data_IF_290169571807
#
_entry.id   IF_290169571807
#
_cell.length_a   1.000
_cell.length_b   1.000
_cell.length_c   1.000
_cell.angle_alpha   90.00
_cell.angle_beta   90.00
_cell.angle_gamma   90.00
#
_symmetry.space_group_name_H-M   'P 1'
#
loop_
_entity.id
_entity.type
_entity.pdbx_description
1 polymer ?
#
# COMPACT_ATOMS: atom_id res chain seq x y z
N UNK A 1 48.98 -131.22 17.86
CA UNK A 1 49.22 -130.04 18.57
C UNK A 1 48.64 -128.70 17.60
N UNK A 2 47.59 -128.04 18.82
CA UNK A 2 46.09 -127.98 18.96
C UNK A 2 45.66 -126.98 17.95
N UNK A 3 45.57 -126.68 16.29
CA UNK A 3 43.63 -126.68 16.02
C UNK A 3 43.60 -125.00 16.36
N UNK A 4 42.29 -124.38 15.76
CA UNK A 4 42.12 -124.47 14.23
C UNK A 4 41.56 -123.75 14.00
N UNK A 5 41.34 -123.23 12.24
CA UNK A 5 40.46 -123.16 11.12
C UNK A 5 39.45 -121.77 11.75
N UNK A 6 38.90 -120.92 10.04
CA UNK A 6 38.32 -121.68 9.15
C UNK A 6 38.09 -120.39 8.92
N UNK A 7 37.96 -120.62 7.28
CA UNK A 7 36.41 -119.89 6.85
C UNK A 7 36.30 -118.64 5.74
N UNK A 8 35.35 -119.24 4.75
CA UNK A 8 35.17 -118.27 3.58
C UNK A 8 33.77 -117.84 3.34
N UNK A 9 33.17 -116.35 3.08
CA UNK A 9 32.41 -116.37 2.50
C UNK A 9 32.43 -114.48 2.27
N UNK A 10 31.91 -113.99 0.67
CA UNK A 10 31.50 -114.22 -0.20
C UNK A 10 29.73 -113.39 0.11
N UNK A 11 29.70 -112.64 -0.62
CA UNK A 11 28.51 -111.46 -1.31
C UNK A 11 28.02 -110.11 -0.64
N UNK A 12 27.83 -109.32 -1.79
CA UNK A 12 26.50 -108.27 -2.17
C UNK A 12 26.48 -107.26 -1.67
N UNK A 13 26.53 -106.18 -2.66
CA UNK A 13 25.73 -105.17 -3.37
C UNK A 13 24.27 -104.42 -2.42
N UNK A 14 24.10 -102.72 -2.95
CA UNK A 14 23.34 -101.80 -2.28
C UNK A 14 22.87 -100.88 -1.47
N UNK A 15 23.58 -99.84 -1.89
CA UNK A 15 23.03 -98.02 -2.20
C UNK A 15 22.58 -97.16 -0.73
N UNK A 16 23.66 -96.35 -0.43
CA UNK A 16 23.01 -94.99 0.04
C UNK A 16 22.39 -95.12 1.47
N UNK A 17 23.87 -93.95 2.07
CA UNK A 17 23.15 -93.14 2.89
C UNK A 17 24.72 -92.08 3.51
N UNK A 18 24.07 -90.85 3.61
CA UNK A 18 24.90 -90.14 3.74
C UNK A 18 25.22 -90.17 5.47
N UNK A 19 26.75 -90.01 5.87
CA UNK A 19 26.98 -89.52 7.31
C UNK A 19 27.44 -88.07 6.70
N UNK A 20 26.33 -86.92 7.37
CA UNK A 20 26.92 -85.96 7.49
C UNK A 20 28.48 -85.57 8.40
N UNK A 21 29.47 -85.45 8.07
CA UNK A 21 30.27 -84.85 8.91
C UNK A 21 29.61 -83.38 9.43
N UNK A 22 29.20 -83.10 10.73
CA UNK A 22 28.59 -82.15 11.64
C UNK A 22 30.25 -81.37 11.61
N UNK A 23 30.33 -80.28 10.66
CA UNK A 23 31.52 -79.33 10.41
C UNK A 23 30.60 -78.50 12.08
N UNK A 24 31.57 -78.14 13.08
CA UNK A 24 31.17 -76.52 13.71
C UNK A 24 30.61 -75.86 12.90
N UNK A 25 29.46 -75.17 12.47
CA UNK A 25 28.85 -74.01 12.10
C UNK A 25 30.07 -72.97 13.09
N UNK A 26 30.70 -72.24 11.89
CA UNK A 26 31.33 -70.90 11.91
C UNK A 26 29.87 -70.45 12.42
N UNK A 27 29.92 -69.37 13.61
CA UNK A 27 28.63 -68.67 14.24
C UNK A 27 28.64 -67.35 13.40
N UNK A 28 27.45 -66.81 12.54
CA UNK A 28 27.72 -65.38 11.85
C UNK A 28 27.89 -64.65 12.99
N UNK A 29 28.59 -63.81 12.76
CA UNK A 29 28.77 -62.45 13.51
C UNK A 29 28.54 -61.03 12.79
N UNK A 30 27.86 -60.18 13.25
CA UNK A 30 27.75 -58.42 13.23
C UNK A 30 28.22 -57.96 13.81
N UNK A 31 29.26 -56.64 13.36
CA UNK A 31 29.72 -55.44 13.60
C UNK A 31 28.82 -54.58 13.97
N UNK A 32 28.78 -53.57 14.86
CA UNK A 32 28.23 -52.91 15.74
C UNK A 32 29.54 -51.51 15.55
N UNK A 33 29.32 -50.77 14.89
CA UNK A 33 30.16 -49.46 14.48
C UNK A 33 29.24 -48.27 15.40
N UNK A 34 30.18 -47.75 16.21
CA UNK A 34 29.23 -46.36 17.23
C UNK A 34 29.72 -45.24 16.88
N UNK A 35 29.26 -44.40 16.62
CA UNK A 35 29.39 -42.79 15.12
C UNK A 35 29.61 -41.35 16.36
N UNK A 36 30.12 -40.92 16.88
CA UNK A 36 30.31 -39.64 18.10
C UNK A 36 29.33 -38.99 17.47
N UNK A 37 29.00 -38.99 16.01
CA UNK A 37 27.87 -37.45 15.51
C UNK A 37 28.41 -36.27 15.25
N UNK A 38 29.68 -35.79 15.70
CA UNK A 38 29.46 -34.40 15.88
C UNK A 38 29.64 -33.93 17.07
N UNK A 39 30.26 -35.13 18.09
CA UNK A 39 30.99 -35.34 19.42
C UNK A 39 32.62 -35.92 19.37
N UNK A 40 32.82 -35.55 20.40
CA UNK A 40 34.24 -36.19 20.63
C UNK A 40 34.28 -37.29 21.03
N UNK A 41 35.87 -38.02 21.05
CA UNK A 41 36.38 -39.49 21.76
C UNK A 41 36.48 -40.99 20.59
N UNK A 42 36.43 -41.42 21.40
CA UNK A 42 36.45 -43.10 20.46
C UNK A 42 36.16 -44.13 21.21
N UNK A 43 35.23 -45.18 20.71
CA UNK A 43 34.65 -46.03 21.38
C UNK A 43 34.79 -47.50 20.46
N UNK A 44 35.54 -48.54 20.91
CA UNK A 44 35.42 -49.71 19.82
C UNK A 44 34.21 -50.69 19.34
N UNK A 45 34.27 -51.43 18.51
CA UNK A 45 33.31 -51.83 17.58
C UNK A 45 32.92 -52.64 18.22
N UNK A 46 31.88 -53.41 18.13
CA UNK A 46 30.73 -54.04 19.03
C UNK A 46 30.58 -55.60 18.09
N UNK A 47 31.35 -56.78 18.52
CA UNK A 47 30.49 -57.65 18.17
C UNK A 47 29.73 -58.86 18.38
N UNK A 48 28.27 -59.07 17.58
CA UNK A 48 27.12 -59.72 17.75
C UNK A 48 27.45 -61.01 16.91
N UNK A 49 27.14 -62.41 18.13
CA UNK A 49 26.88 -63.10 17.47
C UNK A 49 25.33 -63.55 16.86
N UNK A 50 25.19 -64.06 15.94
CA UNK A 50 24.03 -64.51 15.10
C UNK A 50 22.78 -64.82 16.07
N UNK A 51 21.46 -64.17 16.44
CA UNK A 51 20.73 -65.05 17.06
C UNK A 51 20.65 -64.92 18.76
N UNK A 52 21.70 -64.06 19.52
CA UNK A 52 22.53 -63.90 20.60
C UNK A 52 21.78 -62.18 20.88
N UNK A 53 21.55 -62.04 21.75
CA UNK A 53 21.06 -60.58 22.52
C UNK A 53 22.21 -60.17 23.68
N UNK A 54 22.47 -58.96 23.76
CA UNK A 54 24.01 -58.15 23.84
C UNK A 54 23.58 -56.89 24.58
N UNK A 55 23.95 -56.46 25.60
CA UNK A 55 23.76 -54.91 25.83
C UNK A 55 25.36 -54.23 24.87
N UNK A 56 24.36 -52.87 24.75
CA UNK A 56 25.98 -52.10 23.93
C UNK A 56 26.32 -51.80 24.97
N UNK A 57 28.09 -51.11 24.23
CA UNK A 57 28.24 -50.40 25.55
C UNK A 57 28.16 -49.40 25.88
N UNK A 58 28.30 -48.70 26.77
CA UNK A 58 27.80 -47.75 27.76
C UNK A 58 28.60 -46.57 26.62
N UNK A 59 27.99 -45.14 26.20
CA UNK A 59 28.55 -44.36 25.60
C UNK A 59 29.68 -43.43 26.05
N UNK A 60 30.96 -43.22 25.71
CA UNK A 60 32.01 -42.59 26.59
C UNK A 60 32.33 -41.26 25.51
N UNK A 61 31.94 -41.07 24.16
CA UNK A 61 31.64 -39.98 23.76
C UNK A 61 30.91 -38.52 24.35
N UNK A 62 31.59 -37.46 24.49
CA UNK A 62 30.98 -36.04 24.73
C UNK A 62 30.89 -34.76 23.59
N UNK A 63 30.04 -33.88 23.52
CA UNK A 63 30.03 -33.21 22.83
C UNK A 63 29.66 -31.88 23.67
N UNK A 64 30.68 -30.60 23.87
CA UNK A 64 30.32 -29.41 24.69
C UNK A 64 29.21 -28.88 23.99
N UNK A 65 28.51 -28.18 25.57
CA UNK A 65 27.27 -28.10 25.60
C UNK A 65 25.82 -28.84 25.36
N UNK A 66 26.31 -30.47 25.02
CA UNK A 66 25.28 -31.08 24.86
C UNK A 66 25.32 -32.35 25.74
N UNK A 67 23.84 -32.90 26.26
CA UNK A 67 23.68 -34.13 26.32
C UNK A 67 23.65 -35.43 25.64
N UNK A 68 24.40 -36.28 26.18
CA UNK A 68 23.70 -37.53 24.89
C UNK A 68 22.18 -38.03 25.40
N UNK A 69 21.73 -38.56 24.41
CA UNK A 69 20.32 -38.82 24.75
C UNK A 69 20.11 -40.49 24.39
N UNK A 70 20.57 -40.90 23.20
CA UNK A 70 20.46 -42.40 22.90
C UNK A 70 20.82 -42.12 21.02
N UNK A 71 21.10 -43.75 21.19
CA UNK A 71 21.65 -44.18 19.85
C UNK A 71 21.19 -44.00 18.63
N UNK A 72 21.11 -43.84 17.51
CA UNK A 72 20.05 -44.09 16.56
C UNK A 72 20.92 -44.72 15.18
N UNK A 73 20.00 -45.77 14.30
CA UNK A 73 20.70 -45.75 13.26
C UNK A 73 20.94 -45.44 12.17
N UNK A 74 20.17 -44.20 12.19
CA UNK A 74 20.33 -42.75 11.39
C UNK A 74 21.26 -41.51 11.57
N UNK A 75 21.76 -40.99 11.00
CA UNK A 75 22.75 -39.79 11.77
C UNK A 75 21.50 -38.33 12.48
N UNK A 76 20.65 -37.90 11.61
CA UNK A 76 19.59 -37.20 11.74
C UNK A 76 18.62 -37.54 12.89
N UNK A 77 19.02 -38.57 13.15
CA UNK A 77 17.72 -39.36 15.08
C UNK A 77 16.92 -39.68 14.30
N UNK A 78 16.15 -39.54 12.93
CA UNK A 78 15.08 -40.52 12.48
C UNK A 78 14.98 -41.89 11.97
N UNK A 79 14.12 -42.92 12.74
CA UNK A 79 14.39 -44.35 13.21
C UNK A 79 14.42 -44.59 14.50
N UNK A 80 14.49 -46.36 14.19
CA UNK A 80 15.13 -46.80 15.30
C UNK A 80 16.10 -45.87 16.36
N UNK A 81 15.70 -46.07 17.13
CA UNK A 81 16.74 -45.42 18.90
C UNK A 81 16.91 -46.67 19.32
N UNK A 82 17.87 -46.72 20.21
CA UNK A 82 18.32 -47.66 21.41
C UNK A 82 18.94 -46.99 22.50
N UNK A 83 18.41 -46.88 23.67
CA UNK A 83 19.03 -46.18 24.67
C UNK A 83 20.43 -46.84 25.43
N UNK A 84 21.03 -45.95 25.90
CA UNK A 84 22.50 -45.82 26.15
C UNK A 84 22.76 -47.76 27.47
N UNK A 85 23.51 -48.65 26.93
CA UNK A 85 23.32 -49.74 27.29
C UNK A 85 22.14 -50.69 27.16
N UNK A 86 21.54 -50.37 26.39
CA UNK A 86 20.26 -51.18 25.64
C UNK A 86 20.50 -52.71 25.10
N UNK A 87 19.88 -53.83 25.55
CA UNK A 87 20.36 -55.11 25.31
C UNK A 87 19.37 -55.37 24.14
N UNK A 88 20.35 -55.21 22.47
CA UNK A 88 19.64 -55.47 21.37
C UNK A 88 20.21 -57.03 20.82
N UNK A 89 19.16 -57.42 19.53
CA UNK A 89 19.96 -58.28 19.06
C UNK A 89 20.02 -57.95 17.50
N UNK A 90 21.06 -58.46 16.80
CA UNK A 90 21.34 -57.60 15.53
C UNK A 90 21.64 -58.42 14.68
N UNK A 91 21.10 -58.70 13.33
CA UNK A 91 21.01 -59.70 11.93
C UNK A 91 22.08 -59.07 10.50
N UNK A 92 22.52 -57.83 10.74
CA UNK A 92 23.50 -56.99 10.39
C UNK A 92 24.24 -56.24 10.72
N UNK A 93 25.57 -56.09 9.85
CA UNK A 93 26.88 -54.90 10.45
C UNK A 93 25.47 -53.28 9.95
N UNK A 94 25.70 -52.48 11.50
CA UNK A 94 25.29 -51.41 11.84
C UNK A 94 26.04 -50.38 12.04
N UNK A 95 25.76 -48.96 11.71
CA UNK A 95 26.77 -47.71 12.57
C UNK A 95 25.72 -47.40 13.41
N UNK A 96 25.37 -47.14 14.74
CA UNK A 96 24.90 -46.55 15.59
C UNK A 96 25.13 -44.92 15.89
N UNK A 97 24.58 -43.83 15.68
CA UNK A 97 25.42 -42.54 15.63
C UNK A 97 24.44 -41.96 17.01
N UNK A 98 25.61 -41.36 17.73
CA UNK A 98 25.02 -40.76 19.22
C UNK A 98 24.13 -39.59 18.87
N UNK A 99 23.03 -39.28 19.32
CA UNK A 99 21.80 -38.59 19.27
C UNK A 99 22.30 -37.28 20.94
N UNK A 100 22.37 -35.93 20.31
CA UNK A 100 22.42 -34.98 21.35
C UNK A 100 21.66 -34.04 21.26
N UNK A 101 21.47 -33.29 22.66
CA UNK A 101 20.31 -32.32 22.85
C UNK A 101 21.58 -31.21 23.06
N UNK A 102 21.13 -30.10 23.32
CA UNK A 102 22.33 -28.96 23.66
C UNK A 102 21.39 -28.56 25.19
N UNK A 103 22.66 -28.26 26.05
CA UNK A 103 21.90 -28.22 27.84
C UNK A 103 21.71 -26.65 27.74
N UNK A 104 22.27 -25.81 26.68
CA UNK A 104 22.34 -24.43 27.13
C UNK A 104 22.33 -23.96 25.61
N UNK A 105 20.86 -23.87 25.03
CA UNK A 105 20.11 -23.12 23.91
C UNK A 105 20.32 -21.69 24.11
N UNK A 106 21.04 -20.68 23.67
CA UNK A 106 21.13 -19.51 23.73
C UNK A 106 19.79 -19.26 22.66
N UNK A 107 18.91 -18.64 23.44
CA UNK A 107 17.69 -18.05 22.65
C UNK A 107 18.15 -17.53 21.41
N UNK A 108 17.11 -17.72 20.64
CA UNK A 108 17.47 -17.01 19.19
C UNK A 108 16.74 -15.90 18.83
N UNK A 109 17.37 -15.11 17.92
CA UNK A 109 16.65 -13.93 17.98
C UNK A 109 15.08 -13.61 18.19
N UNK A 110 15.03 -13.08 19.03
CA UNK A 110 13.59 -12.04 19.82
C UNK A 110 12.76 -12.39 18.54
N UNK A 111 11.51 -12.84 18.55
CA UNK A 111 10.52 -12.20 17.65
C UNK A 111 10.63 -10.75 17.46
N UNK A 112 11.07 -10.44 16.55
CA UNK A 112 10.94 -8.79 16.46
C UNK A 112 9.27 -8.71 16.11
N UNK A 113 8.57 -7.71 16.85
CA UNK A 113 7.08 -7.63 16.77
C UNK A 113 6.60 -6.87 15.32
N UNK A 114 6.54 -7.98 14.51
CA UNK A 114 6.13 -7.50 12.96
C UNK A 114 5.17 -7.38 12.41
N UNK A 115 4.67 -6.12 11.92
CA UNK A 115 3.43 -5.44 11.73
C UNK A 115 2.99 -5.81 10.31
N UNK A 116 1.47 -5.73 9.55
CA UNK A 116 1.27 -5.79 8.66
C UNK A 116 0.41 -4.71 7.82
N UNK A 117 0.72 -3.99 6.86
CA UNK A 117 -0.09 -3.36 5.94
C UNK A 117 -1.07 -4.26 4.71
N UNK A 118 -2.39 -4.50 5.09
CA UNK A 118 -3.18 -4.62 3.65
C UNK A 118 -3.83 -4.01 2.97
N UNK A 119 -4.03 -3.78 1.96
CA UNK A 119 -4.95 -3.23 1.04
C UNK A 119 -6.40 -3.64 0.85
N UNK A 120 -7.58 -2.93 0.68
CA UNK A 120 -7.87 -3.47 0.23
C UNK A 120 -8.55 -2.29 -0.88
N UNK A 121 -9.34 -2.75 -2.07
CA UNK A 121 -9.69 -2.42 -2.99
C UNK A 121 -10.84 -0.97 -2.95
N UNK A 122 -11.62 -1.76 -1.97
CA UNK A 122 -12.76 -1.15 -1.34
C UNK A 122 -14.22 -0.34 -2.29
N UNK A 123 -14.47 -1.80 -3.06
CA UNK A 123 -15.43 -1.74 -4.44
C UNK A 123 -14.69 -1.28 -5.78
N UNK A 124 -13.67 -0.95 -5.48
CA UNK A 124 -12.83 -1.09 -6.60
C UNK A 124 -12.20 -2.65 -6.80
N UNK A 125 -11.40 -2.81 -8.19
CA UNK A 125 -10.96 -3.92 -8.90
C UNK A 125 -9.33 -3.93 -8.85
N UNK A 126 -8.34 -4.61 -8.85
CA UNK A 126 -6.72 -5.34 -8.61
C UNK A 126 -6.55 -6.10 -7.94
N UNK A 127 -5.34 -6.14 -7.58
CA UNK A 127 -4.59 -6.91 -6.51
C UNK A 127 -3.22 -6.09 -5.86
N UNK A 128 -2.95 -6.08 -4.70
CA UNK A 128 -1.63 -5.53 -3.91
C UNK A 128 -1.74 -6.42 -3.48
N UNK A 129 -0.03 -6.59 -3.08
CA UNK A 129 1.21 -7.61 -2.20
C UNK A 129 0.27 -6.68 -0.77
N UNK A 130 0.49 -7.37 0.50
CA UNK A 130 0.60 -6.63 1.23
C UNK A 130 2.39 -6.16 1.93
N UNK A 131 2.03 -5.00 3.24
CA UNK A 131 3.46 -5.12 3.26
C UNK A 131 3.86 -5.42 4.76
N UNK A 132 4.77 -6.09 4.84
CA UNK A 132 5.26 -6.45 6.76
C UNK A 132 6.98 -5.71 6.71
N UNK A 133 6.83 -5.53 7.97
CA UNK A 133 7.60 -4.80 8.55
C UNK A 133 7.90 -4.91 10.10
N UNK A 134 9.12 -4.18 10.31
CA UNK A 134 9.23 -4.16 12.06
C UNK A 134 8.30 -2.75 12.63
N UNK A 135 7.44 -3.32 14.22
CA UNK A 135 6.33 -2.16 14.41
C UNK A 135 7.13 -0.91 14.64
N UNK A 136 6.83 -0.09 14.26
CA UNK A 136 7.13 1.41 14.39
C UNK A 136 8.53 2.22 13.82
N UNK A 137 8.87 1.27 12.61
CA UNK A 137 9.83 1.60 11.83
C UNK A 137 8.59 2.61 10.83
N UNK A 138 10.00 3.17 9.69
CA UNK A 138 9.35 4.22 8.75
C UNK A 138 9.45 3.55 7.39
N UNK A 139 8.49 3.13 6.88
CA UNK A 139 8.45 2.73 5.23
C UNK A 139 7.59 3.29 4.25
N UNK A 140 8.08 3.67 2.92
CA UNK A 140 6.44 4.08 1.74
C UNK A 140 5.77 3.20 1.52
N UNK A 141 4.59 3.29 1.59
CA UNK A 141 3.22 2.53 0.90
C UNK A 141 3.70 2.27 -0.35
N UNK A 142 3.36 1.19 -0.82
CA UNK A 142 3.59 0.68 -1.95
C UNK A 142 2.40 1.57 -3.00
N UNK A 143 3.07 2.03 -4.12
CA UNK A 143 2.13 2.94 -5.27
C UNK A 143 0.04 1.66 -5.36
N UNK A 144 -0.53 2.62 -5.31
CA UNK A 144 -1.97 2.20 -5.72
C UNK A 144 -1.99 1.47 -6.62
N UNK A 145 -2.05 0.16 -6.94
CA UNK A 145 -2.74 -0.62 -8.01
C UNK A 145 -4.13 -0.76 -8.56
N UNK A 146 -4.50 -0.33 -7.57
CA UNK A 146 -6.34 -0.92 -7.57
C UNK A 146 -6.82 0.40 -8.49
N UNK A 147 -8.01 0.01 -9.47
CA UNK A 147 -8.68 1.22 -10.06
C UNK A 147 -10.26 0.77 -9.70
N UNK A 148 -11.17 1.66 -10.04
CA UNK A 148 -12.58 1.75 -9.68
C UNK A 148 -13.01 2.34 -11.00
N UNK A 149 -14.02 1.49 -12.03
CA UNK A 149 -14.61 2.67 -12.93
C UNK A 149 -15.48 3.65 -12.73
N UNK A 150 -14.56 4.83 -13.42
CA UNK A 150 -15.67 6.08 -13.40
C UNK A 150 -14.79 6.92 -12.31
N UNK A 151 -13.82 6.29 -11.24
CA UNK A 151 -13.49 6.86 -10.13
C UNK A 151 -12.47 7.29 -9.91
N UNK A 152 -11.57 8.40 -9.42
CA UNK A 152 -9.95 8.32 -9.14
C UNK A 152 -9.59 7.81 -7.50
N UNK A 153 -8.83 6.83 -7.88
CA UNK A 153 -8.47 6.83 -6.18
C UNK A 153 -7.61 8.24 -5.76
N UNK A 154 -8.56 8.78 -4.65
CA UNK A 154 -7.85 9.54 -4.18
C UNK A 154 -6.95 9.27 -2.60
N UNK A 155 -7.04 8.44 -2.33
CA UNK A 155 -6.01 8.01 -0.94
C UNK A 155 -6.55 6.45 -0.35
N UNK A 156 -6.09 6.41 0.64
CA UNK A 156 -6.25 5.54 1.39
C UNK A 156 -6.78 5.79 2.92
N UNK A 157 -7.59 4.58 3.65
CA UNK A 157 -8.12 5.12 4.65
C UNK A 157 -8.27 4.06 5.75
N UNK A 158 -8.37 4.06 6.94
CA UNK A 158 -8.30 2.60 7.80
C UNK A 158 -10.03 2.62 7.91
N UNK A 159 -10.74 3.34 7.27
CA UNK A 159 -12.39 2.95 7.67
C UNK A 159 -12.75 3.10 6.26
N UNK A 160 -13.65 2.28 5.73
CA UNK A 160 -14.27 2.07 4.35
C UNK A 160 -14.67 3.25 3.59
N UNK A 161 -15.50 3.84 5.05
CA UNK A 161 -16.44 5.21 4.61
C UNK A 161 -15.60 6.38 4.70
N UNK A 162 -14.24 6.44 4.92
CA UNK A 162 -13.46 7.74 5.00
C UNK A 162 -13.07 8.05 6.30
N UNK A 163 -13.96 7.54 7.29
CA UNK A 163 -13.79 8.19 8.63
C UNK A 163 -12.57 8.68 9.34
N UNK A 164 -11.85 7.10 8.65
CA UNK A 164 -10.69 6.93 9.30
C UNK A 164 -9.32 7.76 9.60
N UNK A 165 -8.00 7.26 9.92
CA UNK A 165 -6.98 7.68 9.21
C UNK A 165 -6.37 7.91 7.77
N UNK A 166 -6.34 9.02 7.28
CA UNK A 166 -6.05 8.99 5.59
C UNK A 166 -4.73 9.09 5.32
N UNK A 167 -4.32 8.15 4.60
CA UNK A 167 -2.85 8.30 3.65
C UNK A 167 -3.09 8.75 2.30
N UNK A 168 -1.74 9.41 1.91
CA UNK A 168 -1.68 9.82 0.48
C UNK A 168 -1.21 8.30 0.10
N UNK A 169 -1.44 8.42 -1.58
CA UNK A 169 -1.02 7.57 -1.94
C UNK A 169 1.33 7.46 -1.82
N UNK A 170 1.62 6.28 -1.88
CA UNK A 170 3.02 5.84 -2.05
C UNK A 170 3.20 7.18 -0.33
N UNK A 171 2.76 7.11 0.74
CA UNK A 171 2.88 8.01 1.79
C UNK A 171 3.85 7.27 2.55
N UNK A 172 4.84 8.31 3.25
CA UNK A 172 5.49 7.58 4.38
C UNK A 172 5.02 7.11 5.98
N UNK A 173 4.87 5.73 6.07
CA UNK A 173 4.06 5.64 7.60
C UNK A 173 4.79 4.68 8.27
N UNK A 174 4.41 4.84 9.85
CA UNK A 174 5.05 3.63 11.01
C UNK A 174 3.92 3.46 11.56
N UNK A 175 3.39 2.18 11.89
CA UNK A 175 2.45 1.57 12.09
C UNK A 175 2.76 0.92 13.57
N UNK A 176 2.20 0.69 14.32
CA UNK A 176 2.89 0.15 15.80
C UNK A 176 1.82 -1.37 16.15
N UNK A 177 0.96 -1.43 15.11
CA UNK A 177 -0.41 -2.84 14.91
C UNK A 177 -0.42 -3.12 13.34
N UNK A 178 -1.42 -4.37 13.13
CA UNK A 178 -1.52 -4.32 11.47
C UNK A 178 -2.55 -3.48 11.59
N UNK A 179 -2.78 -3.37 9.80
CA UNK A 179 -4.05 -2.36 9.99
C UNK A 179 -4.38 -2.68 7.90
N UNK A 180 -5.86 -2.54 7.83
CA UNK A 180 -5.94 -2.73 6.54
C UNK A 180 -5.86 -1.41 5.95
N UNK A 181 -5.72 -0.93 4.96
CA UNK A 181 -5.90 0.37 4.20
C UNK A 181 -7.11 0.20 3.38
N UNK A 182 -8.16 0.77 3.32
CA UNK A 182 -9.69 0.58 2.35
C UNK A 182 -8.89 1.68 0.82
N UNK A 183 -8.69 1.28 0.03
CA UNK A 183 -8.84 2.64 -1.33
C UNK A 183 -10.14 3.42 -0.89
N UNK A 184 -9.55 4.77 -0.95
CA UNK A 184 -10.54 5.79 -1.21
C UNK A 184 -10.81 6.33 -2.60
N UNK A 185 -12.12 6.34 -3.13
CA UNK A 185 -12.82 6.30 -5.07
C UNK A 185 -13.49 7.76 -4.53
N UNK A 186 -13.48 8.64 -5.60
CA UNK A 186 -14.28 9.37 -5.87
C UNK A 186 -14.97 9.45 -6.99
N UNK A 187 -16.12 9.14 -7.57
CA UNK A 187 -16.88 9.10 -8.61
C UNK A 187 -16.99 10.56 -9.06
N UNK A 188 -16.87 10.49 -10.46
CA UNK A 188 -15.93 11.74 -11.26
C UNK A 188 -15.57 11.67 -12.24
N UNK A 189 -15.25 10.93 -13.17
CA UNK A 189 -14.87 11.52 -14.06
C UNK A 189 -15.98 11.00 -15.66
N UNK A 190 -16.57 11.88 -16.83
CA UNK A 190 -17.67 11.32 -17.51
C UNK A 190 -16.75 11.13 -18.55
N UNK A 191 -15.77 12.21 -18.51
CA UNK A 191 -15.10 12.66 -20.35
C UNK A 191 -14.05 13.22 -20.30
N UNK A 192 -13.00 13.04 -21.43
CA UNK A 192 -11.86 13.98 -21.05
C UNK A 192 -11.60 15.34 -22.67
N UNK A 193 -11.66 16.42 -21.82
CA UNK A 193 -11.39 17.40 -23.20
C UNK A 193 -9.99 18.39 -23.64
N UNK A 194 -9.37 17.82 -24.23
CA UNK A 194 -8.05 18.92 -24.28
C UNK A 194 -6.81 18.60 -23.58
N UNK A 195 -6.92 16.81 -23.14
CA UNK A 195 -6.60 16.44 -21.86
C UNK A 195 -6.62 16.97 -20.90
N UNK A 196 -8.28 17.62 -20.16
CA UNK A 196 -8.52 17.85 -19.07
C UNK A 196 -9.66 16.60 -18.46
N UNK A 197 -9.81 16.20 -17.66
CA UNK A 197 -11.26 15.60 -17.44
C UNK A 197 -12.04 16.21 -17.14
N UNK A 198 -13.46 16.11 -16.83
CA UNK A 198 -14.72 16.10 -16.63
C UNK A 198 -15.77 15.78 -15.81
N UNK A 199 -16.63 16.56 -15.39
CA UNK A 199 -17.61 15.91 -14.86
C UNK A 199 -19.02 16.49 -15.21
N UNK A 200 -19.92 15.22 -16.02
CA UNK A 200 -21.39 15.79 -16.16
C UNK A 200 -21.82 15.12 -15.01
N UNK A 201 -22.21 16.51 -14.65
CA UNK A 201 -23.32 16.42 -12.80
C UNK A 201 -24.51 16.46 -13.08
N UNK A 202 -24.83 16.58 -14.61
CA UNK A 202 -26.17 16.50 -14.63
C UNK A 202 -27.28 17.26 -14.39
N UNK A 203 -26.48 18.65 -14.25
CA UNK A 203 -26.89 19.72 -14.58
C UNK A 203 -27.76 20.15 -15.29
N UNK A 204 -29.17 21.28 -15.51
CA UNK A 204 -29.84 21.96 -16.46
C UNK A 204 -29.13 22.16 -17.91
N UNK A 205 -28.06 23.02 -17.64
CA UNK A 205 -26.94 23.55 -18.55
C UNK A 205 -26.63 22.80 -19.56
N UNK A 206 -26.71 21.22 -18.83
CA UNK A 206 -25.30 20.62 -19.62
C UNK A 206 -24.07 20.82 -19.27
N UNK A 207 -23.49 22.16 -18.78
CA UNK A 207 -22.31 21.71 -18.49
C UNK A 207 -21.57 21.31 -17.44
N UNK A 208 -20.10 20.91 -18.20
CA UNK A 208 -19.14 19.79 -17.73
C UNK A 208 -18.23 20.36 -17.20
N UNK A 209 -18.06 20.19 -15.80
CA UNK A 209 -17.06 20.41 -14.85
C UNK A 209 -16.04 20.31 -14.52
N UNK A 210 -14.60 20.74 -14.84
CA UNK A 210 -13.60 20.46 -14.10
C UNK A 210 -13.52 19.18 -13.26
N UNK A 211 -12.58 18.35 -12.99
CA UNK A 211 -12.31 17.41 -11.88
C UNK A 211 -11.12 18.33 -11.10
N UNK A 212 -10.40 19.22 -11.31
CA UNK A 212 -9.24 19.75 -10.90
C UNK A 212 -9.38 21.31 -10.97
N UNK A 213 -8.98 22.30 -9.75
CA UNK A 213 -8.90 24.02 -10.12
C UNK A 213 -7.50 23.90 -11.51
N UNK A 214 -7.71 24.71 -12.35
CA UNK A 214 -6.86 25.39 -12.91
C UNK A 214 -5.37 24.97 -12.55
N UNK A 215 -4.18 25.03 -12.47
CA UNK A 215 -2.86 25.03 -12.14
C UNK A 215 -3.07 23.90 -10.98
N UNK A 216 -4.18 22.58 -11.07
CA UNK A 216 -3.73 21.01 -10.18
C UNK A 216 -4.02 19.88 -11.33
N UNK A 217 -3.27 19.27 -10.72
CA UNK A 217 -3.10 17.54 -11.07
C UNK A 217 -3.96 16.36 -10.57
N UNK A 218 -4.73 17.12 -9.51
CA UNK A 218 -5.81 15.99 -8.70
C UNK A 218 -6.93 16.85 -8.42
N UNK A 219 -7.91 16.56 -7.69
CA UNK A 219 -9.40 17.19 -7.49
C UNK A 219 -8.95 17.72 -6.31
N UNK A 220 -8.26 17.00 -5.32
CA UNK A 220 -7.69 17.72 -3.82
C UNK A 220 -6.79 18.66 -3.71
N UNK A 221 -5.70 18.40 -4.78
CA UNK A 221 -5.43 19.89 -5.01
C UNK A 221 -5.58 20.95 -5.66
N UNK A 222 -4.69 22.48 -4.45
CA UNK A 222 -5.48 23.82 -5.00
C UNK A 222 -5.32 24.26 -5.57
N UNK A 223 -4.34 24.28 -6.85
CA UNK A 223 -3.60 24.64 -7.80
C UNK A 223 -3.44 26.00 -7.49
N UNK A 224 -3.46 26.79 -8.67
CA UNK A 224 -2.79 28.16 -8.85
C UNK A 224 -4.17 29.12 -7.89
N UNK A 225 -3.28 30.19 -7.70
CA UNK A 225 -4.33 31.67 -7.45
C UNK A 225 -4.51 33.00 -8.20
N UNK A 226 -5.35 32.81 -8.99
CA UNK A 226 -5.12 33.86 -9.84
C UNK A 226 -6.05 35.45 -9.20
N UNK A 227 -5.30 36.79 -9.67
CA UNK A 227 -6.05 37.52 -9.56
C UNK A 227 -7.03 37.70 -10.74
N UNK A 228 -8.42 37.99 -10.46
CA UNK A 228 -9.19 38.04 -11.61
C UNK A 228 -9.53 39.00 -12.91
N UNK A 229 -9.16 38.34 -14.14
CA UNK A 229 -8.77 39.04 -15.16
C UNK A 229 -7.12 38.40 -15.33
N UNK A 230 -6.87 37.74 -14.51
CA UNK A 230 -5.12 37.31 -14.44
C UNK A 230 -5.24 35.95 -14.97
N UNK A 231 -4.08 35.39 -15.95
CA UNK A 231 -4.29 34.38 -16.55
C UNK A 231 -2.53 33.68 -15.76
N UNK A 232 -2.02 34.57 -15.32
CA UNK A 232 -0.75 33.95 -14.73
C UNK A 232 -0.72 33.98 -13.13
N UNK A 233 0.00 33.02 -12.38
CA UNK A 233 0.14 33.71 -10.85
C UNK A 233 1.06 34.60 -10.34
N UNK A 234 1.05 34.86 -9.26
CA UNK A 234 1.75 35.58 -8.67
C UNK A 234 2.45 35.25 -7.23
N UNK A 235 3.28 36.24 -6.87
CA UNK A 235 4.20 35.73 -5.77
C UNK A 235 3.02 36.58 -4.77
N UNK A 236 2.55 38.52 -4.99
CA UNK A 236 2.22 39.00 -4.65
C UNK A 236 0.59 39.47 -4.80
N UNK A 237 -0.13 39.56 -4.40
CA UNK A 237 -1.86 39.83 -4.18
C UNK A 237 -2.27 41.73 -4.09
N UNK A 238 -2.19 42.21 -4.56
CA UNK A 238 -2.47 43.79 -4.14
C UNK A 238 -2.74 45.04 -5.26
N UNK A 239 -3.52 45.54 -4.71
CA UNK A 239 -3.80 46.49 -5.81
C UNK A 239 -2.54 46.92 -6.91
N UNK A 240 -1.39 47.30 -6.30
CA UNK A 240 0.05 47.42 -6.67
C UNK A 240 0.28 46.24 -7.92
N UNK A 241 0.20 44.99 -7.66
CA UNK A 241 0.98 43.94 -8.25
C UNK A 241 -0.55 43.57 -9.50
N UNK A 242 -1.58 44.08 -9.47
CA UNK A 242 -2.77 43.70 -9.80
C UNK A 242 -2.64 44.96 -11.52
N UNK A 243 -2.77 43.91 -12.56
CA UNK A 243 -2.69 44.02 -13.83
C UNK A 243 -3.70 45.47 -14.41
N UNK A 244 -5.24 45.29 -14.00
CA UNK A 244 -5.95 46.11 -14.51
C UNK A 244 -6.14 47.41 -13.69
N UNK A 245 -4.84 47.61 -13.18
CA UNK A 245 -5.38 49.36 -12.18
C UNK A 245 -3.66 49.98 -12.54
N UNK A 246 -4.48 51.15 -12.16
CA UNK A 246 -3.18 52.28 -11.94
C UNK A 246 -2.48 51.73 -10.69
N UNK A 247 -2.41 51.04 -9.86
CA UNK A 247 -1.52 50.93 -8.62
C UNK A 247 -2.03 51.25 -7.55
N UNK A 248 -3.39 51.57 -7.37
CA UNK A 248 -4.05 51.66 -6.88
C UNK A 248 -5.88 51.49 -6.46
N UNK A 249 -6.45 51.77 -5.69
CA UNK A 249 -7.59 51.64 -5.53
C UNK A 249 -8.39 52.69 -6.16
N UNK A 250 -9.68 51.92 -6.93
CA UNK A 250 -10.55 52.94 -7.76
C UNK A 250 -9.31 53.54 -9.00
N UNK A 251 -8.89 53.06 -9.41
CA UNK A 251 -8.08 53.48 -10.83
C UNK A 251 -8.03 52.08 -12.00
N UNK A 252 -8.71 51.60 -12.17
CA UNK A 252 -8.96 50.20 -13.00
C UNK A 252 -9.26 51.02 -14.37
N UNK A 253 -8.32 50.22 -14.82
CA UNK A 253 -7.87 50.45 -16.38
C UNK A 253 -8.66 49.24 -17.47
N UNK A 254 -9.79 48.04 -16.64
CA UNK A 254 -10.27 47.30 -17.77
C UNK A 254 -11.18 46.59 -16.87
N UNK A 255 -12.78 46.30 -17.77
CA UNK A 255 -13.69 46.08 -16.98
C UNK A 255 -14.22 46.94 -15.61
N UNK A 256 -14.50 48.17 -15.74
CA UNK A 256 -14.83 48.93 -15.23
C UNK A 256 -16.85 49.90 -16.37
N UNK A 257 -17.48 50.05 -15.32
CA UNK A 257 -18.69 50.55 -15.07
C UNK A 257 -19.15 51.54 -14.62
N UNK A 258 -18.09 52.38 -13.71
CA UNK A 258 -18.01 53.35 -12.75
C UNK A 258 -17.09 54.51 -13.35
N UNK A 259 -17.24 55.79 -13.79
CA UNK A 259 -16.19 56.29 -14.22
C UNK A 259 -15.22 57.04 -12.72
N UNK A 260 -15.79 57.20 -11.64
CA UNK A 260 -15.07 57.35 -10.51
C UNK A 260 -14.10 56.48 -9.85
N UNK A 261 -14.07 55.22 -10.40
CA UNK A 261 -12.89 54.39 -10.05
C UNK A 261 -12.34 53.72 -11.25
N UNK A 262 -12.66 54.20 -12.44
CA UNK A 262 -11.60 54.22 -13.49
C UNK A 262 -10.62 55.30 -13.70
N UNK A 263 -9.52 54.50 -14.23
CA UNK A 263 -8.58 55.48 -14.46
C UNK A 263 -8.70 56.75 -15.07
N UNK A 264 -8.11 57.55 -15.03
CA UNK A 264 -8.88 58.98 -15.98
C UNK A 264 -10.60 58.94 -16.33
N UNK A 265 -11.34 58.10 -15.26
CA UNK A 265 -12.75 58.26 -15.78
C UNK A 265 -13.03 56.89 -16.71
N UNK A 266 -11.91 56.37 -17.19
CA UNK A 266 -12.27 55.00 -17.69
C UNK A 266 -13.23 54.49 -17.82
N UNK A 267 -13.76 53.67 -18.45
CA UNK A 267 -15.55 52.59 -18.69
C UNK A 267 -15.15 51.96 -19.91
N UNK A 268 -15.47 50.63 -19.67
CA UNK A 268 -15.60 49.92 -20.75
C UNK A 268 -16.84 49.24 -20.89
N UNK A 269 -17.95 48.77 -19.60
CA UNK A 269 -18.82 48.18 -19.26
C UNK A 269 -18.71 46.76 -19.45
N UNK A 270 -17.48 46.07 -19.89
CA UNK A 270 -17.43 44.55 -20.32
C UNK A 270 -17.93 43.92 -18.49
N UNK A 271 -18.91 43.38 -18.73
CA UNK A 271 -19.15 42.42 -17.77
C UNK A 271 -19.04 41.32 -17.28
N UNK A 272 -18.11 40.60 -18.14
CA UNK A 272 -17.78 38.85 -18.49
C UNK A 272 -16.17 38.92 -18.76
N UNK A 273 -15.54 37.94 -18.65
CA UNK A 273 -14.15 38.23 -18.67
C UNK A 273 -13.99 37.78 -20.51
N UNK A 274 -13.21 38.17 -21.10
CA UNK A 274 -12.67 37.94 -22.79
C UNK A 274 -11.70 36.38 -22.76
N UNK A 275 -11.80 36.01 -23.86
CA UNK A 275 -11.12 34.42 -23.71
C UNK A 275 -9.41 35.07 -23.49
N UNK A 276 -8.76 36.22 -23.76
CA UNK A 276 -7.38 36.10 -22.97
C UNK A 276 -7.58 37.00 -22.34
N UNK A 277 -8.44 37.11 -21.39
CA UNK A 277 -7.95 37.39 -19.71
C UNK A 277 -8.92 36.23 -18.98
N UNK A 278 -9.15 34.98 -19.50
CA UNK A 278 -9.77 34.20 -18.64
C UNK A 278 -8.70 32.87 -18.12
N UNK A 279 -8.42 32.85 -17.19
CA UNK A 279 -7.38 31.46 -16.55
C UNK A 279 -7.42 30.45 -17.22
N UNK A 280 -8.49 29.64 -16.97
CA UNK A 280 -8.75 29.11 -17.92
C UNK A 280 -8.69 28.57 -19.27
N UNK A 281 -9.22 29.17 -19.86
CA UNK A 281 -9.08 29.37 -21.56
C UNK A 281 -7.98 29.62 -21.71
N UNK A 282 -6.88 30.79 -21.05
CA UNK A 282 -5.69 30.62 -21.31
C UNK A 282 -4.03 29.72 -21.46
N UNK A 283 -5.07 28.75 -20.01
CA UNK A 283 -3.60 27.77 -19.67
C UNK A 283 -4.55 26.35 -20.29
N UNK A 284 -5.91 26.47 -20.42
CA UNK A 284 -6.23 25.09 -20.80
C UNK A 284 -6.95 24.86 -22.14
N UNK A 285 -6.89 25.52 -23.00
CA UNK A 285 -7.11 26.19 -24.49
C UNK A 285 -8.82 26.48 -25.10
N UNK A 286 -8.82 26.37 -25.75
CA UNK A 286 -10.20 27.10 -26.22
C UNK A 286 -11.15 25.85 -25.91
N UNK A 287 -12.50 26.17 -25.31
CA UNK A 287 -13.40 25.30 -24.98
C UNK A 287 -13.63 25.18 -23.27
N UNK A 288 -12.75 25.52 -22.76
CA UNK A 288 -12.36 25.66 -21.17
C UNK A 288 -12.94 26.94 -20.83
N UNK A 289 -13.24 27.18 -20.16
CA UNK A 289 -13.51 28.86 -19.35
C UNK A 289 -14.00 29.00 -17.72
N UNK A 290 -13.56 29.93 -17.30
CA UNK A 290 -14.15 29.82 -16.22
C UNK A 290 -15.83 30.13 -15.74
N UNK A 291 -16.26 29.38 -15.04
CA UNK A 291 -18.11 29.36 -14.71
C UNK A 291 -18.71 30.58 -14.44
N UNK A 292 -19.64 31.34 -14.97
CA UNK A 292 -20.48 32.27 -15.16
C UNK A 292 -20.90 32.12 -13.41
N UNK A 293 -21.51 33.10 -13.07
CA UNK A 293 -22.35 33.70 -11.65
C UNK A 293 -23.15 32.54 -12.28
N UNK A 294 -23.80 32.69 -13.11
CA UNK A 294 -25.14 31.80 -13.02
C UNK A 294 -25.07 30.00 -13.06
N UNK A 295 -23.78 30.21 -13.72
CA UNK A 295 -23.88 28.12 -13.42
C UNK A 295 -22.79 27.82 -11.89
N UNK A 296 -22.23 29.08 -11.50
CA UNK A 296 -21.70 28.61 -10.31
C UNK A 296 -23.04 28.55 -9.28
N UNK A 297 -24.22 29.20 -9.81
CA UNK A 297 -25.57 29.72 -8.56
C UNK A 297 -26.24 27.85 -9.15
N UNK A 298 -26.25 27.93 -10.52
CA UNK A 298 -26.90 26.34 -10.70
C UNK A 298 -26.52 25.40 -10.07
N UNK A 299 -24.89 25.02 -10.00
CA UNK A 299 -23.77 24.32 -9.45
C UNK A 299 -24.51 24.01 -8.08
N UNK A 300 -24.52 24.99 -7.18
CA UNK A 300 -25.14 25.09 -5.77
C UNK A 300 -26.39 24.63 -5.46
N UNK A 301 -27.23 25.30 -6.64
CA UNK A 301 -29.16 25.32 -6.23
C UNK A 301 -29.42 23.79 -6.68
N UNK A 302 -28.66 23.21 -7.41
CA UNK A 302 -28.99 21.57 -8.35
C UNK A 302 -28.06 20.56 -7.82
N UNK A 303 -26.85 20.66 -6.90
CA UNK A 303 -26.17 19.61 -5.79
C UNK A 303 -26.23 19.18 -4.45
N UNK A 304 -26.45 18.23 -4.24
CA UNK A 304 -25.93 18.28 -2.68
C UNK A 304 -24.98 18.54 -2.85
N UNK A 305 -24.58 19.03 -1.46
CA UNK A 305 -23.35 20.07 -0.73
C UNK A 305 -23.15 19.62 0.45
N UNK A 306 -21.99 18.82 0.69
CA UNK A 306 -21.50 18.22 1.75
C UNK A 306 -19.99 18.56 2.45
N UNK A 307 -19.63 19.24 3.13
CA UNK A 307 -18.43 19.48 3.99
C UNK A 307 -17.57 18.11 4.13
N UNK A 308 -16.61 18.27 3.80
CA UNK A 308 -16.14 16.45 3.85
C UNK A 308 -14.34 16.61 3.72
N UNK A 309 -13.74 16.00 4.07
CA UNK A 309 -12.06 15.81 4.10
C UNK A 309 -11.86 14.51 3.00
N UNK A 310 -11.11 15.09 1.82
CA UNK A 310 -10.53 13.63 1.21
C UNK A 310 -9.06 13.83 1.23
N UNK A 311 -8.90 12.78 1.43
CA UNK A 311 -7.21 12.47 1.59
C UNK A 311 -6.58 13.65 2.86
N UNK A 312 -7.20 14.10 3.67
CA UNK A 312 -6.73 14.81 4.56
C UNK A 312 -6.50 16.46 3.97
N UNK A 313 -7.31 16.85 2.99
CA UNK A 313 -8.16 18.16 2.43
C UNK A 313 -9.32 18.35 3.34
N UNK A 314 -9.53 19.09 3.24
CA UNK A 314 -10.95 19.55 4.02
C UNK A 314 -11.88 20.74 2.63
N UNK A 315 -12.79 20.12 2.30
CA UNK A 315 -13.77 20.82 1.06
C UNK A 315 -14.75 20.92 1.31
N UNK A 316 -16.13 21.05 0.08
CA UNK A 316 -16.76 21.16 -0.21
C UNK A 316 -16.91 19.63 -1.17
N UNK A 317 -17.68 18.58 -1.22
CA UNK A 317 -18.42 17.55 -1.81
C UNK A 317 -19.52 17.61 -2.41
N UNK A 318 -19.90 18.21 -4.04
CA UNK A 318 -20.80 18.47 -4.91
C UNK A 318 -21.27 17.91 -5.18
N UNK A 319 -22.22 17.03 -5.11
CA UNK A 319 -23.27 15.97 -5.83
C UNK A 319 -24.48 16.25 -6.75
N UNK A 320 -23.87 16.22 -8.33
CA UNK A 320 -25.30 16.43 -8.86
C UNK A 320 -26.53 15.59 -8.99
N UNK A 321 -27.34 15.81 -9.47
CA UNK A 321 -28.80 14.68 -9.49
C UNK A 321 -28.71 13.69 -10.15
N UNK A 322 -27.42 13.35 -10.97
CA UNK A 322 -27.16 12.13 -11.67
C UNK A 322 -26.00 11.48 -10.73
N UNK A 323 -25.91 12.09 -9.67
CA UNK A 323 -25.13 10.81 -8.59
C UNK A 323 -23.50 10.97 -8.54
N UNK A 324 -23.08 11.91 -9.85
CA UNK A 324 -21.75 11.99 -10.22
C UNK A 324 -21.48 13.65 -9.06
N UNK A 325 -20.29 13.42 -9.03
CA UNK A 325 -19.65 14.81 -7.87
C UNK A 325 -18.30 15.22 -8.58
N UNK A 326 -18.25 16.46 -8.02
CA UNK A 326 -17.06 17.05 -7.86
C UNK A 326 -16.21 17.39 -6.32
N UNK A 327 -15.54 17.75 -6.23
CA UNK A 327 -14.94 18.27 -4.55
C UNK A 327 -13.99 19.66 -4.99
N UNK A 328 -14.46 20.47 -4.26
CA UNK A 328 -13.43 21.80 -4.41
C UNK A 328 -13.35 21.96 -3.00
N UNK A 329 -11.41 22.01 -3.37
CA UNK A 329 -11.05 22.23 -1.93
C UNK A 329 -11.01 23.60 -1.30
N UNK A 330 -11.05 23.47 0.29
CA UNK A 330 -10.82 24.26 0.62
C UNK A 330 -9.45 25.25 1.02
N UNK A 331 -9.47 26.21 -0.01
CA UNK A 331 -8.23 26.49 -0.99
C UNK A 331 -7.78 27.48 0.00
N UNK A 332 -9.01 28.72 0.71
CA UNK A 332 -8.22 29.42 0.91
C UNK A 332 -8.20 31.12 0.07
N UNK A 333 -7.25 32.17 0.22
CA UNK A 333 -7.28 32.94 -1.33
C UNK A 333 -5.52 33.41 -0.90
N UNK A 334 -5.10 34.16 -1.14
CA UNK A 334 -4.10 35.09 -1.63
C UNK A 334 -4.24 36.21 -1.56
N UNK A 335 -3.52 37.04 -0.47
CA UNK A 335 -3.78 38.69 -0.33
C UNK A 335 -2.33 38.90 0.12
N UNK A 336 -1.99 40.08 -0.16
CA UNK A 336 -0.01 40.55 -0.01
C UNK A 336 0.94 39.55 -0.33
N UNK A 337 1.41 38.90 0.62
CA UNK A 337 2.07 37.62 -0.10
C UNK A 337 2.20 36.55 1.18
N UNK A 338 0.76 36.39 1.75
CA UNK A 338 -0.25 35.61 2.62
C UNK A 338 -0.83 34.85 1.63
N UNK A 339 -0.74 33.65 2.00
CA UNK A 339 -2.21 32.52 1.73
C UNK A 339 -3.09 32.53 3.50
N UNK A 340 -4.55 32.78 3.13
CA UNK A 340 -5.35 33.13 3.77
C UNK A 340 -5.93 31.85 4.11
N UNK A 341 -6.64 31.01 5.28
CA UNK A 341 -7.95 30.13 5.56
C UNK A 341 -7.24 29.11 4.72
N UNK A 342 -6.44 28.29 3.97
CA UNK A 342 -6.00 27.04 3.34
C UNK A 342 -6.71 26.26 4.78
N UNK A 343 -7.63 25.32 4.39
CA UNK A 343 -7.93 24.27 4.55
C UNK A 343 -9.50 24.74 5.93
N UNK A 344 -9.85 25.81 5.39
CA UNK A 344 -10.81 26.62 6.29
C UNK A 344 -11.80 26.89 5.34
N UNK A 345 -12.04 27.50 4.12
CA UNK A 345 -12.64 28.12 3.29
C UNK A 345 -12.04 27.77 1.83
N UNK A 346 -12.98 27.93 1.05
CA UNK A 346 -12.37 27.96 -0.58
C UNK A 346 -13.05 29.15 -0.80
N UNK A 347 -12.64 29.72 -2.12
CA UNK A 347 -12.41 30.95 -2.94
C UNK A 347 -12.38 30.93 -4.30
N UNK A 348 -13.70 30.88 -5.05
CA UNK A 348 -13.63 30.48 -6.64
C UNK A 348 -14.01 31.48 -7.33
N UNK A 349 -13.36 32.06 -8.41
CA UNK A 349 -13.59 33.05 -9.28
C UNK A 349 -15.16 32.34 -10.27
N UNK A 350 -16.25 33.52 -10.70
CA UNK A 350 -16.74 33.64 -11.63
C UNK A 350 -16.20 34.63 -12.60
N UNK A 351 -16.34 34.27 -13.76
CA UNK A 351 -16.47 34.87 -15.39
C UNK A 351 -16.83 36.29 -14.93
N UNK A 352 -17.85 36.60 -13.88
CA UNK A 352 -18.24 37.94 -13.95
C UNK A 352 -18.11 39.22 -12.89
N UNK A 353 -18.42 40.30 -13.70
CA UNK A 353 -17.73 41.58 -13.19
C UNK A 353 -19.44 41.68 -11.66
N UNK A 354 -18.65 42.76 -11.20
CA UNK A 354 -20.17 42.94 -9.78
C UNK A 354 -20.61 44.13 -10.54
N UNK A 355 -21.74 44.86 -11.02
CA UNK A 355 -22.39 45.79 -11.48
C UNK A 355 -22.12 46.90 -10.12
N UNK A 356 -21.52 48.32 -10.63
CA UNK A 356 -21.22 49.28 -9.71
C UNK A 356 -20.16 49.01 -8.26
N UNK A 357 -19.48 47.60 -8.69
CA UNK A 357 -18.43 47.92 -7.81
C UNK A 357 -16.99 47.68 -8.97
N UNK A 358 -16.81 48.27 -9.37
CA UNK A 358 -15.18 48.05 -10.15
C UNK A 358 -13.84 47.71 -9.36
N UNK A 359 -14.46 47.49 -7.79
CA UNK A 359 -12.97 46.58 -7.47
C UNK A 359 -13.42 45.66 -7.41
N UNK A 360 -14.57 45.01 -7.66
CA UNK A 360 -14.82 43.85 -7.15
C UNK A 360 -15.35 42.94 -8.48
N UNK A 361 -15.25 41.46 -8.21
CA UNK A 361 -16.10 40.58 -9.40
C UNK A 361 -16.83 39.78 -8.44
N UNK A 362 -17.66 39.01 -9.05
CA UNK A 362 -18.33 37.38 -8.15
C UNK A 362 -17.56 36.45 -8.24
N UNK A 363 -17.90 35.62 -7.38
CA UNK A 363 -17.41 34.73 -6.49
C UNK A 363 -18.06 33.87 -6.15
N UNK A 364 -17.69 32.39 -5.83
CA UNK A 364 -18.33 31.18 -4.65
C UNK A 364 -17.58 31.03 -3.61
N UNK A 365 -18.01 31.05 -2.47
CA UNK A 365 -17.71 31.04 -1.22
C UNK A 365 -17.82 30.03 -0.57
N UNK A 366 -17.26 29.03 0.07
CA UNK A 366 -17.21 28.16 1.18
C UNK A 366 -16.29 27.77 2.01
N UNK A 367 -17.35 27.40 2.75
CA UNK A 367 -16.24 26.81 4.33
C UNK A 367 -17.84 25.28 5.24
N UNK A 368 -17.30 25.06 6.07
CA UNK A 368 -17.86 24.13 7.40
C UNK A 368 -19.42 24.33 6.60
N UNK A 369 -20.14 25.55 6.49
CA UNK A 369 -20.98 25.95 7.11
C UNK A 369 -22.04 26.64 5.94
N UNK A 370 -20.90 27.10 4.95
CA UNK A 370 -21.80 28.00 3.88
C UNK A 370 -20.98 27.21 3.00
N UNK A 371 -22.15 27.47 1.28
CA UNK A 371 -21.48 27.11 -0.01
C UNK A 371 -22.14 28.84 -0.56
N UNK A 372 -21.77 29.92 -0.94
CA UNK A 372 -22.70 31.39 -1.50
C UNK A 372 -21.62 31.54 -2.16
N UNK A 373 -22.40 32.76 -2.72
CA UNK A 373 -22.12 33.51 -4.03
C UNK A 373 -21.96 34.95 -3.45
N UNK A 374 -20.63 35.51 -3.49
CA UNK A 374 -20.26 36.71 -3.01
C UNK A 374 -19.36 37.28 -4.02
N UNK A 375 -19.34 38.56 -3.59
CA UNK A 375 -18.11 39.71 -4.28
C UNK A 375 -16.56 39.33 -3.29
N UNK A 376 -15.53 39.39 -4.25
CA UNK A 376 -14.25 39.82 -3.90
C UNK A 376 -13.70 40.54 -4.77
N UNK A 377 -12.38 40.98 -3.98
CA UNK A 377 -11.20 42.03 -4.75
C UNK A 377 -11.01 41.83 -5.40
N UNK A 378 -10.66 42.25 -6.84
CA UNK A 378 -10.21 41.76 -7.82
C UNK A 378 -8.71 41.20 -8.21
N UNK A 379 -7.82 41.95 -6.68
CA UNK A 379 -6.73 41.79 -6.81
C UNK A 379 -6.65 40.39 -6.13
N UNK A 380 -7.04 39.75 -5.28
CA UNK A 380 -7.02 38.90 -4.79
C UNK A 380 -7.03 37.62 -5.33
N UNK A 381 -5.93 36.65 -4.96
CA UNK A 381 -5.33 35.60 -5.78
C UNK A 381 -6.88 34.49 -4.93
N UNK A 382 -7.52 33.85 -6.06
CA UNK A 382 -8.14 32.55 -5.97
C UNK A 382 -8.37 31.87 -7.22
N UNK A 383 -9.04 30.56 -6.84
CA UNK A 383 -9.11 29.61 -7.64
C UNK A 383 -9.63 29.66 -8.74
N UNK A 384 -9.44 28.98 -9.71
CA UNK A 384 -10.60 28.90 -11.55
C UNK A 384 -10.74 27.53 -10.98
N UNK A 385 -12.36 26.40 -10.99
CA UNK A 385 -13.02 25.83 -11.19
C UNK A 385 -13.25 25.72 -12.63
N UNK A 386 -12.62 25.12 -13.71
CA UNK A 386 -13.08 25.71 -14.83
C UNK A 386 -13.90 24.53 -15.18
N UNK A 387 -15.29 25.33 -16.50
CA UNK A 387 -15.92 24.63 -17.01
C UNK A 387 -16.16 24.23 -18.90
N UNK A 388 -16.41 23.63 -19.24
CA UNK A 388 -16.85 23.24 -20.53
C UNK A 388 -17.81 23.02 -21.04
N UNK A 389 -17.93 23.33 -22.46
CA UNK A 389 -19.15 23.20 -23.42
C UNK A 389 -18.72 22.41 -24.91
N UNK A 390 -19.26 21.61 -25.16
CA UNK A 390 -19.22 20.67 -26.17
C UNK A 390 -19.52 21.44 -27.84
#
# INVERSE_FOLDING_TARGET
MRTPKRTLMIIAIIMIGMLAISGCKDKTTYTVTFDPNGGTGAMSEQIFTEGESQALTLNTFTREDYAFINWSVMKDGIGTSYRDGETITVTFNMTLYAQWKCTNPTPGPEPVDSVTITFDANGGTGEMAPMSFVSGETHHLTANAFSKENYWFTGWNTSTDGSGTAYADSAEVAVTESITLFAQWSLGVTGNANGHNYVDLGLPSGMKWATCNVGADSPVAYGDYFAWGETSPKDVYDWVSYIWCNGEESTITKYSDNPNEGYNGFTDNLRTLLPEDDAATVNWNAGWRTPTYNEMSELRNHCTVTWTTQNGVNGRLLTGPNGNSIFLPATGNRYDNTCGGAGTYGSYWSSNFTTGFPTGARMLFLDSDNCVLENGYRFVGQQVRAVYDE
#
